data_IF_549518930296
#
_entry.id   IF_549518930296
#
_cell.length_a   1.000
_cell.length_b   1.000
_cell.length_c   1.000
_cell.angle_alpha   90.00
_cell.angle_beta   90.00
_cell.angle_gamma   90.00
#
_symmetry.space_group_name_H-M   'P 1'
#
loop_
_entity.id
_entity.type
_entity.pdbx_description
1 polymer ?
#
# COMPACT_ATOMS: atom_id res chain seq x y z
N UNK A 1 -19.65 -6.91 6.04
CA UNK A 1 -19.78 -5.67 6.45
C UNK A 1 -21.22 -5.11 6.77
N UNK A 2 -21.74 -5.07 8.26
CA UNK A 2 -23.09 -4.37 8.09
C UNK A 2 -23.44 -3.14 8.40
N UNK A 3 -22.27 -2.25 9.21
CA UNK A 3 -22.22 -0.81 9.55
C UNK A 3 -20.59 -0.87 9.14
N UNK A 4 -20.62 0.50 9.49
CA UNK A 4 -19.45 1.15 9.53
C UNK A 4 -19.15 1.25 10.61
N UNK A 5 -17.95 1.21 10.95
CA UNK A 5 -17.45 1.05 12.78
C UNK A 5 -16.65 2.69 13.13
N UNK A 6 -17.67 3.55 13.78
CA UNK A 6 -17.42 4.79 13.37
C UNK A 6 -17.60 4.76 15.37
N UNK A 7 -16.38 5.41 15.98
CA UNK A 7 -16.07 5.92 17.07
C UNK A 7 -15.58 6.95 17.49
N UNK A 8 -16.33 7.93 17.73
CA UNK A 8 -15.71 9.40 18.11
C UNK A 8 -15.59 9.55 20.32
N UNK A 9 -15.32 8.34 20.62
CA UNK A 9 -15.25 8.51 22.20
C UNK A 9 -13.61 7.98 22.02
N UNK A 10 -12.83 9.40 23.09
CA UNK A 10 -11.87 8.96 23.76
C UNK A 10 -11.96 9.32 25.22
N UNK A 11 -11.33 8.38 25.92
CA UNK A 11 -11.12 7.91 27.58
C UNK A 11 -10.20 8.78 28.19
N UNK A 12 -10.30 9.09 29.48
CA UNK A 12 -9.02 9.70 29.55
C UNK A 12 -7.82 8.90 29.58
N UNK A 13 -7.96 7.72 29.78
CA UNK A 13 -6.32 6.92 29.30
C UNK A 13 -5.84 6.98 28.19
N UNK A 14 -6.58 6.86 26.82
CA UNK A 14 -6.22 6.95 25.67
C UNK A 14 -5.70 8.39 25.37
N UNK A 15 -6.39 9.65 25.82
CA UNK A 15 -6.29 10.97 25.94
C UNK A 15 -4.46 10.98 26.27
N UNK A 16 -4.69 10.55 27.64
CA UNK A 16 -3.15 10.53 28.67
C UNK A 16 -2.30 9.93 27.45
N UNK A 17 -1.78 8.84 27.08
CA UNK A 17 -1.44 7.80 26.10
C UNK A 17 -1.20 8.50 24.73
N UNK A 18 -2.07 9.55 24.05
CA UNK A 18 -2.11 9.89 22.82
C UNK A 18 -0.97 11.60 23.13
N UNK A 19 -1.74 12.02 24.24
CA UNK A 19 -0.39 13.35 24.44
C UNK A 19 0.60 13.54 24.09
N UNK A 20 1.83 12.74 24.99
CA UNK A 20 2.92 12.99 24.45
C UNK A 20 3.28 12.53 22.96
N UNK A 21 2.52 11.37 22.24
CA UNK A 21 2.61 11.20 21.04
C UNK A 21 2.64 12.43 19.87
N UNK A 22 1.36 13.39 20.35
CA UNK A 22 1.38 14.42 19.80
C UNK A 22 2.50 15.33 19.57
N UNK A 23 3.30 15.44 20.57
CA UNK A 23 4.50 16.37 20.25
C UNK A 23 5.38 15.39 19.35
N UNK A 24 5.81 14.87 19.65
CA UNK A 24 6.35 13.64 18.22
C UNK A 24 6.23 13.59 17.05
N UNK A 25 4.79 14.37 16.56
CA UNK A 25 3.76 13.81 15.69
C UNK A 25 4.40 14.21 14.24
N UNK A 26 5.29 15.30 14.19
CA UNK A 26 5.92 16.32 13.07
C UNK A 26 7.32 14.78 12.40
N UNK A 27 8.06 14.88 13.63
CA UNK A 27 9.28 13.57 13.52
C UNK A 27 9.24 12.46 13.13
N UNK A 28 7.87 11.80 13.74
CA UNK A 28 7.34 10.86 13.28
C UNK A 28 7.10 10.82 11.66
N UNK A 29 6.12 11.62 11.24
CA UNK A 29 5.50 12.10 10.10
C UNK A 29 6.89 11.93 8.96
N UNK A 30 7.92 12.85 9.12
CA UNK A 30 9.18 13.21 8.45
C UNK A 30 9.73 11.87 8.59
N UNK A 31 9.96 11.11 9.58
CA UNK A 31 10.76 10.11 9.58
C UNK A 31 10.12 8.77 8.83
N UNK A 32 8.35 8.64 9.00
CA UNK A 32 7.93 7.91 7.55
C UNK A 32 8.17 8.03 6.21
N UNK A 33 7.94 9.82 5.81
CA UNK A 33 8.24 10.40 4.89
C UNK A 33 9.67 9.48 4.31
N UNK A 34 10.41 9.39 5.12
CA UNK A 34 11.50 9.63 4.52
C UNK A 34 11.76 7.75 3.72
N UNK A 35 11.41 7.21 4.78
CA UNK A 35 11.15 5.87 4.17
C UNK A 35 10.11 5.38 3.08
N UNK A 36 9.07 6.15 2.97
CA UNK A 36 8.38 6.17 1.73
C UNK A 36 9.10 6.59 0.55
N UNK A 37 9.85 8.08 1.01
CA UNK A 37 10.68 7.90 -0.60
C UNK A 37 11.79 6.96 -0.91
N UNK A 38 12.28 6.27 0.17
CA UNK A 38 13.70 5.15 -0.08
C UNK A 38 13.29 4.13 -0.98
N UNK A 39 11.79 3.62 -0.49
CA UNK A 39 11.00 2.70 -1.45
C UNK A 39 10.20 3.11 -2.62
N UNK A 40 9.90 4.41 -2.83
CA UNK A 40 9.66 4.95 -4.13
C UNK A 40 10.60 5.58 -5.19
N UNK A 41 11.71 5.90 -4.46
CA UNK A 41 13.11 6.08 -5.17
C UNK A 41 13.68 4.65 -5.62
N UNK A 42 13.28 3.49 -4.49
CA UNK A 42 14.41 1.98 -5.65
C UNK A 42 13.20 1.44 -6.68
N UNK A 43 11.86 1.66 -6.65
CA UNK A 43 10.87 0.71 -7.38
C UNK A 43 10.64 2.07 -8.65
N UNK A 44 10.79 2.92 -8.36
CA UNK A 44 10.61 4.17 -9.73
C UNK A 44 10.99 4.17 -10.88
N UNK A 45 10.26 3.96 -12.31
CA UNK A 45 10.87 3.47 -13.74
C UNK A 45 11.46 2.25 -14.05
N UNK A 46 10.36 1.22 -12.45
CA UNK A 46 10.15 -0.30 -13.07
C UNK A 46 9.10 -0.22 -13.99
N UNK A 47 9.59 -1.18 -15.09
CA UNK A 47 8.56 -1.40 -16.24
C UNK A 47 8.00 -2.43 -16.03
N UNK A 48 6.33 -2.07 -16.09
CA UNK A 48 5.42 -2.69 -15.84
C UNK A 48 4.60 -2.45 -14.39
N UNK A 49 5.86 -1.74 -13.48
CA UNK A 49 5.40 -0.69 -12.16
C UNK A 49 4.80 0.80 -12.50
N UNK A 50 3.74 1.76 -12.00
CA UNK A 50 3.36 3.05 -11.79
C UNK A 50 3.24 3.42 -10.29
N UNK A 51 4.28 3.97 -9.74
CA UNK A 51 4.26 4.77 -8.38
C UNK A 51 3.04 6.00 -8.34
N UNK A 52 2.58 5.64 -7.50
CA UNK A 52 1.40 7.00 -7.81
C UNK A 52 1.82 7.93 -7.53
N UNK A 53 1.53 9.10 -8.48
CA UNK A 53 2.30 10.76 -8.12
C UNK A 53 1.57 11.59 -7.16
N UNK A 54 2.46 11.94 -6.36
CA UNK A 54 1.61 12.98 -5.49
C UNK A 54 1.78 14.22 -6.36
N UNK A 55 0.59 15.53 -5.80
CA UNK A 55 1.07 16.70 -6.27
C UNK A 55 2.00 17.09 -4.93
N UNK A 56 2.49 18.30 -5.81
CA UNK A 56 3.53 19.30 -4.45
C UNK A 56 3.24 19.91 -3.41
N UNK A 57 2.01 20.11 -3.20
CA UNK A 57 1.18 21.19 -2.27
C UNK A 57 0.45 20.24 -1.22
N UNK A 58 0.83 18.70 -1.62
CA UNK A 58 0.08 17.33 -0.59
C UNK A 58 0.95 17.18 0.43
N UNK A 59 0.60 18.04 1.45
CA UNK A 59 1.16 17.01 2.79
C UNK A 59 0.98 16.04 2.93
N UNK A 60 1.85 14.42 3.19
CA UNK A 60 1.24 13.33 3.52
C UNK A 60 2.34 12.83 4.11
N UNK A 61 1.65 11.49 5.12
CA UNK A 61 2.67 10.81 6.06
C UNK A 61 2.48 9.22 5.13
N UNK A 62 3.81 9.27 4.74
CA UNK A 62 4.18 8.41 4.38
C UNK A 62 4.25 6.58 4.81
N UNK A 63 3.12 6.60 5.75
CA UNK A 63 2.85 5.07 6.49
C UNK A 63 2.69 4.37 5.81
N UNK A 64 2.32 4.29 4.31
CA UNK A 64 2.47 2.96 3.90
C UNK A 64 2.64 3.71 1.88
N UNK A 65 3.17 2.30 1.21
CA UNK A 65 3.37 3.17 -0.15
C UNK A 65 2.37 1.81 -1.11
N UNK A 66 1.71 2.81 -2.03
CA UNK A 66 0.84 1.99 -3.37
C UNK A 66 1.33 1.98 -4.26
N UNK A 67 1.60 0.67 -5.04
CA UNK A 67 1.97 1.17 -6.35
C UNK A 67 0.80 0.26 -7.05
N UNK A 68 0.83 0.62 -8.65
CA UNK A 68 0.31 -0.18 -9.67
C UNK A 68 0.66 -1.16 -10.60
N UNK A 69 0.25 -2.21 -11.09
CA UNK A 69 0.51 -3.03 -11.65
C UNK A 69 -0.81 -3.58 -12.72
N UNK A 70 -1.07 -2.07 -13.50
CA UNK A 70 -2.39 -1.88 -14.45
C UNK A 70 -2.34 -2.93 -15.74
N UNK A 71 -3.13 -2.94 -15.81
CA UNK A 71 -3.76 -4.17 -16.84
C UNK A 71 -2.82 -6.19 -16.53
N UNK A 72 -1.73 -5.84 -15.58
CA UNK A 72 -1.72 -7.50 -15.57
C UNK A 72 -2.81 -7.92 -15.36
N UNK A 73 -2.43 -9.53 -15.66
CA UNK A 73 -3.06 -10.60 -15.18
C UNK A 73 -3.51 -10.76 -13.75
N UNK A 74 -4.76 -11.62 -13.02
CA UNK A 74 -4.62 -11.50 -11.53
C UNK A 74 -3.64 -13.02 -11.27
N UNK A 75 -3.11 -13.52 -12.22
CA UNK A 75 -2.33 -14.64 -12.05
C UNK A 75 -0.59 -14.05 -11.52
N UNK A 76 -0.38 -13.36 -12.62
CA UNK A 76 0.63 -12.57 -12.84
C UNK A 76 1.10 -11.47 -11.39
N UNK A 77 -0.18 -10.69 -11.05
CA UNK A 77 0.19 -10.20 -9.83
C UNK A 77 0.18 -11.16 -8.58
N UNK A 78 -0.47 -12.00 -9.02
CA UNK A 78 -0.64 -13.06 -7.40
C UNK A 78 0.91 -14.02 -7.57
N UNK A 79 1.66 -13.87 -8.68
CA UNK A 79 2.90 -14.60 -8.72
C UNK A 79 4.09 -13.63 -8.27
N UNK A 80 3.99 -11.99 -8.60
CA UNK A 80 4.83 -11.01 -8.01
C UNK A 80 4.57 -11.32 -6.11
N UNK A 81 3.43 -11.52 -6.05
CA UNK A 81 3.11 -11.31 -4.45
C UNK A 81 3.65 -12.68 -3.76
N UNK A 82 3.92 -13.50 -4.15
CA UNK A 82 3.62 -14.83 -3.93
C UNK A 82 5.63 -14.95 -3.78
N UNK A 83 6.33 -14.31 -5.09
CA UNK A 83 7.65 -14.11 -5.07
C UNK A 83 8.40 -13.35 -3.74
N UNK A 84 7.57 -12.06 -3.87
CA UNK A 84 7.85 -10.86 -2.60
C UNK A 84 8.06 -11.17 -1.24
N UNK A 85 6.59 -12.01 -1.16
CA UNK A 85 6.48 -13.46 0.11
C UNK A 85 7.33 -14.00 1.03
N UNK A 86 8.11 -14.49 -0.26
CA UNK A 86 8.92 -15.59 -0.17
C UNK A 86 10.21 -14.97 0.25
N UNK A 87 11.05 -13.85 0.09
CA UNK A 87 11.63 -12.91 0.28
C UNK A 87 11.62 -11.97 1.88
N UNK A 88 10.44 -12.46 2.02
CA UNK A 88 9.63 -11.67 3.59
C UNK A 88 9.12 -10.17 3.29
N UNK A 89 8.86 -10.02 1.88
CA UNK A 89 8.04 -8.63 1.80
C UNK A 89 6.82 -9.32 1.12
N UNK A 90 5.65 -8.40 2.32
CA UNK A 90 4.46 -9.04 2.21
C UNK A 90 3.80 -7.67 1.88
N UNK A 91 3.02 -8.07 0.58
CA UNK A 91 2.55 -6.92 -0.54
C UNK A 91 0.92 -7.23 0.18
N UNK A 92 0.08 -5.95 0.01
CA UNK A 92 -1.21 -6.63 -0.19
C UNK A 92 -1.97 -5.93 -1.25
N UNK A 93 -2.58 -7.07 -2.03
CA UNK A 93 -3.36 -6.68 -3.15
C UNK A 93 -5.04 -6.72 -3.05
N UNK A 94 -5.65 -5.48 -3.97
CA UNK A 94 -6.63 -4.49 -3.64
C UNK A 94 -7.66 -5.41 -4.49
N UNK A 95 -6.96 -5.84 -5.58
CA UNK A 95 -8.02 -6.93 -6.75
C UNK A 95 -8.19 -8.13 -6.30
N UNK A 96 -7.39 -8.38 -5.63
CA UNK A 96 -7.78 -9.92 -4.68
C UNK A 96 -9.33 -10.53 -4.96
N UNK A 97 -9.25 -11.93 -5.23
CA UNK A 97 -10.76 -12.36 -4.81
C UNK A 97 -11.50 -11.95 -3.21
N UNK A 98 -10.82 -12.16 -2.16
CA UNK A 98 -11.02 -12.53 -1.11
C UNK A 98 -10.52 -10.35 -0.15
N UNK A 99 -11.56 -9.87 0.68
CA UNK A 99 -11.23 -8.69 1.25
C UNK A 99 -9.99 -9.04 1.97
N UNK A 100 -8.99 -7.86 1.86
CA UNK A 100 -7.73 -7.64 3.05
C UNK A 100 -7.82 -6.76 3.60
N UNK A 101 -8.24 -6.78 4.50
CA UNK A 101 -9.10 -5.22 5.27
C UNK A 101 -10.38 -4.79 4.94
N UNK A 102 -10.51 -3.72 5.80
CA UNK A 102 -11.94 -2.98 5.11
C UNK A 102 -12.17 -2.52 4.41
N UNK A 103 -11.15 -2.13 3.09
CA UNK A 103 -11.38 -1.29 2.20
C UNK A 103 -11.19 -1.82 1.34
N UNK A 104 -10.38 -2.85 0.88
CA UNK A 104 -10.10 -3.94 -0.49
C UNK A 104 -10.91 -4.17 -1.37
N UNK A 105 -12.46 -4.62 -0.93
CA UNK A 105 -13.62 -4.90 -1.50
C UNK A 105 -14.63 -4.19 -1.45
N UNK A 106 -14.86 -2.59 -1.92
CA UNK A 106 -16.25 -2.48 -1.64
C UNK A 106 -17.26 -2.97 -2.09
N UNK A 107 -17.40 -4.01 -2.78
CA UNK A 107 -18.78 -4.46 -3.13
C UNK A 107 -19.17 -5.73 -2.36
N UNK A 108 -18.19 -5.95 -0.75
CA UNK A 108 -18.57 -6.95 0.13
C UNK A 108 -19.33 -5.74 1.05
N UNK A 109 -19.43 -4.70 1.13
CA UNK A 109 -20.09 -3.99 2.73
C UNK A 109 -21.16 -3.69 2.11
N UNK A 110 -22.14 -3.99 2.75
CA UNK A 110 -23.10 -4.55 3.50
C UNK A 110 -24.57 -3.19 3.65
N UNK A 111 -23.83 -2.02 3.81
CA UNK A 111 -24.15 -0.35 4.24
C UNK A 111 -24.08 0.52 3.43
N UNK A 112 -23.41 0.42 1.96
CA UNK A 112 -23.87 0.83 0.74
C UNK A 112 -23.90 0.03 0.11
N UNK A 113 -25.02 0.72 -0.96
CA UNK A 113 -25.11 -0.52 -2.35
C UNK A 113 -24.34 0.03 -3.27
N UNK A 114 -24.13 -1.23 -3.46
CA UNK A 114 -23.20 -1.53 -4.65
C UNK A 114 -23.54 -1.40 -6.39
N UNK A 115 -22.61 -0.23 -7.14
CA UNK A 115 -23.10 0.10 -8.21
C UNK A 115 -21.63 -0.50 -8.86
N UNK A 116 -22.15 -0.82 -10.40
CA UNK A 116 -20.60 -0.62 -11.28
C UNK A 116 -19.74 0.42 -11.22
N UNK A 117 -18.66 0.33 -10.91
CA UNK A 117 -17.39 1.29 -11.30
C UNK A 117 -16.63 0.86 -11.85
N UNK A 118 -16.71 0.57 -13.19
CA UNK A 118 -15.70 0.21 -14.29
C UNK A 118 -14.42 0.79 -13.96
N UNK A 119 -14.34 1.75 -13.49
CA UNK A 119 -12.90 2.50 -13.69
C UNK A 119 -12.47 2.46 -12.78
N UNK A 120 -13.01 2.68 -11.64
CA UNK A 120 -12.61 2.43 -10.11
C UNK A 120 -12.00 0.76 -10.23
N UNK A 121 -12.52 -0.15 -10.28
CA UNK A 121 -12.69 -1.32 -10.35
C UNK A 121 -10.76 -1.89 -11.35
N UNK A 122 -11.19 -1.08 -12.48
CA UNK A 122 -9.69 -1.40 -13.06
C UNK A 122 -8.69 -1.12 -12.08
N UNK A 123 -9.07 0.15 -11.61
CA UNK A 123 -7.69 0.68 -10.88
C UNK A 123 -7.50 -0.03 -9.55
N UNK A 124 -8.66 -0.61 -8.95
CA UNK A 124 -8.39 -1.39 -7.86
C UNK A 124 -7.83 -2.83 -8.19
N UNK A 125 -7.91 -3.30 -9.31
CA UNK A 125 -7.10 -4.35 -9.99
C UNK A 125 -6.15 -4.81 -9.60
N UNK A 126 -5.17 -3.03 -9.98
CA UNK A 126 -3.58 -2.93 -10.05
C UNK A 126 -2.99 -2.46 -8.79
N UNK A 127 -3.80 -2.18 -7.52
CA UNK A 127 -3.22 -1.23 -6.55
C UNK A 127 -3.10 -2.65 -5.58
N UNK A 128 -1.19 -2.08 -5.68
CA UNK A 128 -0.65 -3.28 -4.68
C UNK A 128 -0.12 -2.24 -3.73
N UNK A 129 -0.50 -2.66 -2.15
CA UNK A 129 -0.08 -1.77 -0.88
C UNK A 129 0.69 -2.24 -0.13
N UNK A 130 1.50 -1.45 0.67
CA UNK A 130 2.22 -2.16 1.70
C UNK A 130 2.81 -1.15 2.80
N UNK A 131 2.68 -1.73 3.98
CA UNK A 131 2.98 -0.53 5.08
C UNK A 131 4.43 -0.69 5.62
N UNK A 132 4.37 0.54 5.61
CA UNK A 132 5.87 1.29 6.45
C UNK A 132 6.10 1.46 7.43
N UNK A 133 6.27 0.48 8.54
CA UNK A 133 6.36 0.72 9.85
C UNK A 133 7.83 1.56 10.37
N UNK A 134 7.54 2.27 11.67
CA UNK A 134 8.88 3.15 11.73
C UNK A 134 10.09 2.51 12.56
N UNK A 135 9.87 0.63 12.72
CA UNK A 135 11.03 -0.29 12.95
C UNK A 135 11.90 -0.26 11.94
N UNK A 136 11.75 -0.33 10.68
CA UNK A 136 12.76 0.00 9.06
C UNK A 136 13.56 0.44 9.08
N UNK A 137 14.60 0.41 9.01
CA UNK A 137 15.64 1.33 8.93
C UNK A 137 15.55 1.79 7.44
N UNK A 138 16.27 2.36 6.63
CA UNK A 138 16.25 3.31 5.14
C UNK A 138 16.81 2.25 4.58
N UNK A 139 17.91 1.18 4.99
CA UNK A 139 18.49 0.28 4.21
C UNK A 139 17.77 -0.83 4.37
N UNK A 140 16.88 -1.07 5.47
CA UNK A 140 15.47 -2.18 4.60
C UNK A 140 14.75 -1.97 3.73
N UNK A 141 14.07 -0.67 3.83
CA UNK A 141 13.55 0.09 2.83
C UNK A 141 13.98 0.20 1.21
N UNK A 142 15.46 0.34 1.13
CA UNK A 142 16.29 0.41 0.07
C UNK A 142 15.76 -1.56 -0.61
N UNK A 143 16.47 -2.14 0.99
CA UNK A 143 16.70 -3.99 0.19
C UNK A 143 15.21 -3.87 -0.05
N UNK A 144 13.92 -4.19 0.28
CA UNK A 144 12.28 -4.34 0.32
C UNK A 144 11.87 -3.25 -1.39
N UNK A 145 12.49 -2.28 -1.36
CA UNK A 145 12.91 -1.93 -2.58
C UNK A 145 13.38 -2.58 -4.04
N UNK A 146 14.42 -3.04 -3.43
CA UNK A 146 15.43 -3.69 -4.54
C UNK A 146 14.38 -5.52 -4.76
N UNK A 147 14.14 -5.71 -3.99
CA UNK A 147 13.52 -7.09 -3.98
C UNK A 147 11.92 -7.03 -5.23
N UNK A 148 11.12 -5.62 -4.33
CA UNK A 148 10.01 -5.30 -5.46
C UNK A 148 10.43 -5.79 -6.65
N UNK A 149 10.97 -4.59 -7.14
CA UNK A 149 12.07 -4.27 -8.53
C UNK A 149 11.77 -5.20 -9.19
N UNK A 150 13.01 -6.26 -8.40
CA UNK A 150 13.65 -7.61 -9.01
C UNK A 150 12.47 -8.60 -9.60
N UNK A 151 11.68 -9.26 -8.57
CA UNK A 151 10.57 -9.90 -8.76
C UNK A 151 9.02 -9.11 -9.87
N UNK A 152 9.00 -7.74 -9.96
CA UNK A 152 8.61 -7.17 -10.62
C UNK A 152 8.78 -7.47 -12.23
N UNK A 153 10.29 -7.04 -11.96
CA UNK A 153 10.96 -6.98 -13.51
C UNK A 153 11.10 -8.39 -13.97
N UNK A 154 11.19 -9.18 -13.21
CA UNK A 154 11.11 -11.00 -13.80
C UNK A 154 9.56 -11.59 -14.06
N UNK A 155 8.80 -11.34 -13.25
CA UNK A 155 7.45 -11.69 -14.13
C UNK A 155 6.95 -10.84 -15.27
N UNK A 156 6.88 -9.56 -15.45
CA UNK A 156 6.82 -8.69 -16.39
C UNK A 156 7.53 -9.16 -17.64
N UNK A 157 8.91 -9.68 -17.41
CA UNK A 157 9.69 -10.19 -18.38
C UNK A 157 9.02 -11.64 -19.55
N UNK A 158 8.73 -12.04 -18.40
CA UNK A 158 8.11 -13.29 -18.25
C UNK A 158 6.73 -13.58 -19.45
N UNK A 159 6.16 -12.72 -19.06
CA UNK A 159 4.76 -12.35 -19.89
C UNK A 159 4.36 -11.32 -20.99
N UNK A 160 6.32 -10.98 -21.13
CA UNK A 160 6.45 -10.55 -22.55
C UNK A 160 6.48 -10.84 -23.53
N UNK A 161 7.21 -12.58 -23.23
CA UNK A 161 7.38 -13.43 -23.96
C UNK A 161 6.88 -14.35 -24.62
#
# INVERSE_FOLDING_TARGET
YQTPNVSGRMDHLRAAILRPQLARLESQCEAWNARYRAVEAGISGTAGLTVVRRPEEEHYVGSSIQFLLLDWSDAAVADVLARCAARGVELKWFGGAEPKGFTSRYDSWRYAPSAPMPKSDRILKGIVDMRLPLTFSLADCELIARIIKAEVSAVFQAGTA
#
